data_IF_537961419221
#
_entry.id   IF_537961419221
#
_cell.length_a   1.000
_cell.length_b   1.000
_cell.length_c   1.000
_cell.angle_alpha   90.00
_cell.angle_beta   90.00
_cell.angle_gamma   90.00
#
_symmetry.space_group_name_H-M   'P 1'
#
loop_
_entity.id
_entity.type
_entity.pdbx_description
1 polymer ?
#
# COMPACT_ATOMS: atom_id res chain seq x y z
N UNK A 1 -6.68 -39.89 65.75
CA UNK A 1 -5.70 -41.28 65.94
C UNK A 1 -4.87 -41.07 65.33
N UNK A 2 -3.52 -41.06 65.78
CA UNK A 2 -2.29 -41.79 65.28
C UNK A 2 -2.62 -42.96 64.27
N UNK A 3 -1.62 -42.75 63.24
CA UNK A 3 -0.17 -42.98 62.82
C UNK A 3 -0.22 -44.90 63.06
N UNK A 4 0.55 -44.94 61.48
CA UNK A 4 1.50 -45.62 61.27
C UNK A 4 1.57 -46.45 60.09
N UNK A 5 2.84 -45.87 59.14
CA UNK A 5 4.36 -47.16 59.12
C UNK A 5 3.87 -48.30 57.98
N UNK A 6 4.38 -48.37 57.05
CA UNK A 6 6.10 -48.41 56.87
C UNK A 6 6.74 -49.11 55.51
N UNK A 7 7.62 -48.79 55.31
CA UNK A 7 8.21 -49.79 54.01
C UNK A 7 8.27 -49.12 52.53
N UNK A 8 9.20 -48.92 52.22
CA UNK A 8 9.92 -49.65 50.52
C UNK A 8 9.86 -50.66 50.14
N UNK A 9 9.84 -50.76 48.68
CA UNK A 9 10.05 -51.40 48.23
C UNK A 9 10.65 -50.73 46.37
N UNK A 10 11.89 -51.07 46.21
CA UNK A 10 12.90 -50.80 45.35
C UNK A 10 12.33 -51.60 44.07
N UNK A 11 12.21 -51.11 43.02
CA UNK A 11 12.17 -51.88 41.52
C UNK A 11 12.70 -50.92 40.77
N UNK A 12 13.77 -50.96 40.45
CA UNK A 12 14.71 -50.28 38.68
C UNK A 12 13.78 -51.04 37.92
N UNK A 13 13.88 -50.52 36.91
CA UNK A 13 13.34 -50.74 35.18
C UNK A 13 13.74 -49.51 34.40
N UNK A 14 14.94 -49.84 34.16
CA UNK A 14 15.78 -49.19 32.75
C UNK A 14 15.14 -49.17 31.89
N UNK A 15 14.47 -48.51 30.61
CA UNK A 15 14.62 -48.13 29.65
C UNK A 15 15.37 -47.23 28.84
N UNK A 16 16.58 -48.50 28.66
CA UNK A 16 17.18 -47.20 27.40
C UNK A 16 16.49 -46.55 26.34
N UNK A 17 16.60 -45.19 25.90
CA UNK A 17 16.68 -45.12 24.54
C UNK A 17 17.94 -43.64 24.83
N UNK A 18 18.86 -44.50 23.53
CA UNK A 18 20.36 -43.34 23.37
C UNK A 18 19.94 -42.34 22.37
N UNK A 19 20.82 -41.31 22.98
CA UNK A 19 21.13 -40.24 21.96
C UNK A 19 21.61 -40.67 20.85
N UNK A 20 20.90 -39.45 19.43
CA UNK A 20 21.31 -39.46 18.03
C UNK A 20 20.93 -38.02 17.76
N UNK A 21 21.65 -36.99 17.50
CA UNK A 21 21.38 -35.76 16.99
C UNK A 21 20.97 -35.55 15.54
N UNK A 22 19.89 -35.12 15.30
CA UNK A 22 20.27 -34.70 13.82
C UNK A 22 19.00 -33.86 13.69
N UNK A 23 19.54 -32.42 12.97
CA UNK A 23 18.83 -31.01 13.17
C UNK A 23 17.76 -31.57 12.31
N UNK A 24 16.12 -31.04 12.72
CA UNK A 24 15.44 -31.38 11.13
C UNK A 24 14.30 -29.47 11.77
N UNK A 25 15.40 -28.57 10.95
CA UNK A 25 14.65 -27.12 10.94
C UNK A 25 13.68 -27.40 9.61
N UNK A 26 12.52 -27.83 9.95
CA UNK A 26 11.21 -27.86 9.07
C UNK A 26 10.72 -26.76 8.65
N UNK A 27 11.40 -25.99 7.45
CA UNK A 27 10.61 -25.57 6.30
C UNK A 27 9.60 -24.58 6.66
N UNK A 28 9.79 -23.10 7.19
CA UNK A 28 8.70 -22.05 6.65
C UNK A 28 9.05 -22.19 5.35
N UNK A 29 8.27 -21.78 4.78
CA UNK A 29 8.26 -22.36 3.01
C UNK A 29 8.40 -20.50 2.88
N UNK A 30 9.52 -20.46 2.37
CA UNK A 30 9.86 -18.39 1.99
C UNK A 30 9.42 -18.69 0.75
N UNK A 31 8.01 -18.66 0.18
CA UNK A 31 7.66 -17.72 -0.68
C UNK A 31 8.31 -16.64 -1.23
N UNK A 32 8.77 -16.92 -1.86
CA UNK A 32 9.56 -16.22 -3.06
C UNK A 32 8.64 -15.24 -2.71
N UNK A 33 8.82 -14.02 -3.01
CA UNK A 33 7.98 -12.51 -2.88
C UNK A 33 9.11 -12.49 -3.80
N UNK A 34 8.46 -12.18 -5.19
CA UNK A 34 9.35 -11.76 -6.33
C UNK A 34 9.18 -10.42 -6.04
N UNK A 35 10.45 -9.54 -5.12
CA UNK A 35 10.61 -8.22 -5.55
C UNK A 35 10.17 -7.88 -7.13
N UNK A 36 8.92 -7.03 -7.35
CA UNK A 36 8.56 -5.76 -8.16
C UNK A 36 10.03 -5.03 -8.03
N UNK A 37 11.05 -4.94 -9.04
CA UNK A 37 11.80 -3.98 -9.07
C UNK A 37 10.70 -2.81 -9.18
N UNK A 38 11.11 -1.90 -8.86
CA UNK A 38 10.67 -0.20 -8.89
C UNK A 38 10.99 0.03 -10.31
N UNK A 39 10.29 -0.73 -11.23
CA UNK A 39 10.89 -0.83 -13.11
C UNK A 39 10.27 0.06 -13.90
N UNK A 40 8.72 0.74 -12.89
CA UNK A 40 7.91 1.56 -13.16
C UNK A 40 8.77 2.92 -12.94
N UNK A 41 9.20 3.05 -11.68
CA UNK A 41 9.50 4.32 -11.50
C UNK A 41 11.21 4.54 -12.01
N UNK A 42 11.93 3.35 -12.57
CA UNK A 42 12.71 4.01 -13.65
C UNK A 42 12.75 4.48 -15.15
N UNK A 43 11.13 3.46 -15.56
CA UNK A 43 11.02 4.30 -16.73
C UNK A 43 9.77 5.17 -17.19
N UNK A 44 9.46 5.82 -15.56
CA UNK A 44 9.05 7.00 -15.62
C UNK A 44 9.79 8.47 -15.58
N UNK A 45 10.74 8.20 -14.82
CA UNK A 45 11.85 9.32 -14.68
C UNK A 45 13.00 9.06 -15.76
N UNK A 46 12.68 7.94 -16.76
CA UNK A 46 13.17 7.97 -18.27
C UNK A 46 13.17 8.91 -19.08
N UNK A 47 11.51 9.12 -19.16
CA UNK A 47 10.74 10.07 -19.88
C UNK A 47 11.59 11.40 -19.82
N UNK A 48 12.01 12.30 -20.47
CA UNK A 48 12.66 13.44 -20.00
C UNK A 48 11.47 14.21 -20.65
N UNK A 49 10.37 13.82 -21.36
CA UNK A 49 9.41 14.94 -21.83
C UNK A 49 8.45 15.30 -20.74
N UNK A 50 8.56 14.07 -19.96
CA UNK A 50 7.52 13.96 -18.35
C UNK A 50 8.10 14.71 -17.45
N UNK A 51 9.39 15.27 -17.00
CA UNK A 51 10.24 15.78 -16.50
C UNK A 51 10.49 17.35 -16.26
N UNK A 52 10.03 17.64 -17.48
CA UNK A 52 10.21 19.54 -18.06
C UNK A 52 8.55 20.16 -18.32
N UNK A 53 7.97 19.47 -17.97
CA UNK A 53 6.78 20.66 -17.78
C UNK A 53 5.88 20.32 -16.45
N UNK A 54 6.41 19.52 -15.95
CA UNK A 54 5.86 18.87 -14.55
C UNK A 54 6.53 20.05 -13.01
N UNK A 55 5.63 20.49 -12.91
CA UNK A 55 6.34 20.78 -11.48
C UNK A 55 6.38 20.10 -9.79
N UNK A 56 6.04 18.71 -10.55
CA UNK A 56 5.80 17.53 -9.69
C UNK A 56 7.42 16.55 -9.63
N UNK A 57 8.51 17.56 -9.73
CA UNK A 57 9.81 17.15 -9.14
C UNK A 57 10.49 18.18 -8.34
N UNK A 58 9.68 19.20 -7.57
CA UNK A 58 10.37 20.20 -6.75
C UNK A 58 11.05 19.29 -5.58
N UNK A 59 11.96 19.85 -5.11
CA UNK A 59 13.12 18.85 -4.27
C UNK A 59 11.90 18.79 -2.82
N UNK A 60 11.92 17.64 -1.86
CA UNK A 60 11.17 17.63 -0.71
C UNK A 60 12.05 18.50 0.27
N UNK A 61 11.24 19.53 1.15
CA UNK A 61 11.58 20.47 1.76
C UNK A 61 12.23 19.20 2.80
N UNK A 62 13.27 19.49 3.45
CA UNK A 62 14.32 18.83 4.63
C UNK A 62 12.97 18.10 5.72
N UNK A 63 13.07 17.56 5.76
CA UNK A 63 11.43 17.39 7.21
C UNK A 63 10.39 16.63 6.38
N UNK A 64 9.97 16.50 5.31
CA UNK A 64 8.74 15.76 4.72
C UNK A 64 8.95 14.19 4.72
N UNK A 65 7.60 13.51 4.92
CA UNK A 65 7.45 12.25 5.15
C UNK A 65 7.85 11.45 3.79
N UNK A 66 8.35 10.57 4.24
CA UNK A 66 8.78 9.13 3.08
C UNK A 66 8.23 7.71 3.58
N UNK A 67 6.95 7.42 2.94
CA UNK A 67 6.91 6.08 3.64
C UNK A 67 7.88 4.97 3.15
N UNK A 68 7.75 4.33 4.16
CA UNK A 68 9.43 2.98 3.39
C UNK A 68 8.85 1.91 2.49
N UNK A 69 9.42 1.49 1.46
CA UNK A 69 9.43 0.20 0.76
C UNK A 69 8.98 -0.82 1.53
N UNK A 70 8.21 -1.48 1.49
CA UNK A 70 7.41 -2.80 1.88
C UNK A 70 7.87 -4.08 0.83
N UNK A 71 7.77 -5.15 1.47
CA UNK A 71 7.40 -6.34 1.26
C UNK A 71 6.22 -6.60 -0.15
N UNK A 72 5.45 -5.95 0.08
CA UNK A 72 4.01 -5.41 -0.47
C UNK A 72 3.80 -5.03 -1.85
N UNK A 73 4.69 -4.14 -1.92
CA UNK A 73 4.86 -3.05 -2.93
C UNK A 73 3.65 -2.64 -3.90
N UNK A 74 2.90 -1.76 -2.61
CA UNK A 74 2.19 -1.19 -3.09
C UNK A 74 2.06 -0.19 -3.35
N UNK A 75 1.27 0.17 -4.81
CA UNK A 75 1.23 1.12 -5.86
C UNK A 75 1.43 2.94 -5.25
N UNK A 76 0.55 2.84 -3.86
CA UNK A 76 0.89 4.21 -2.85
C UNK A 76 2.16 4.05 -2.68
N UNK A 77 2.89 3.34 -2.73
CA UNK A 77 4.81 3.51 -2.03
C UNK A 77 5.68 3.94 -3.42
N UNK A 78 4.86 4.31 -4.46
CA UNK A 78 5.39 5.05 -5.90
C UNK A 78 4.69 6.19 -5.98
N UNK A 79 3.42 6.49 -5.32
CA UNK A 79 2.27 8.07 -5.92
C UNK A 79 2.68 8.58 -4.36
N UNK A 80 3.21 8.94 -3.41
CA UNK A 80 3.19 9.14 -2.32
C UNK A 80 3.40 10.85 -2.58
N UNK A 81 4.59 11.11 -3.00
CA UNK A 81 5.00 12.28 -3.55
C UNK A 81 3.64 13.07 -4.19
N UNK A 82 3.09 12.58 -4.85
CA UNK A 82 1.60 13.38 -5.30
C UNK A 82 0.34 12.66 -4.92
N UNK A 83 -0.39 13.63 -3.91
CA UNK A 83 -1.29 13.24 -3.35
C UNK A 83 -2.70 13.04 -4.16
N UNK A 84 -2.75 13.69 -5.08
CA UNK A 84 -3.66 13.49 -6.09
C UNK A 84 -3.64 12.26 -7.10
N UNK A 85 -2.46 11.67 -8.01
CA UNK A 85 -2.23 10.57 -8.28
C UNK A 85 -2.40 9.50 -7.27
N UNK A 86 -1.99 9.89 -6.07
CA UNK A 86 -2.43 8.73 -5.17
C UNK A 86 -3.70 8.41 -4.75
N UNK A 87 -4.59 9.27 -5.01
CA UNK A 87 -6.07 9.59 -4.41
C UNK A 87 -6.73 8.91 -6.08
N UNK A 88 -6.18 9.11 -7.19
CA UNK A 88 -6.45 8.24 -8.27
C UNK A 88 -6.63 7.30 -8.73
N UNK A 89 -5.27 6.71 -7.91
CA UNK A 89 -5.33 5.24 -7.59
C UNK A 89 -5.82 4.33 -7.33
N UNK A 90 -6.32 5.00 -5.44
CA UNK A 90 -7.64 4.45 -4.76
C UNK A 90 -8.61 4.31 -5.75
N UNK A 91 -8.98 5.26 -6.32
CA UNK A 91 -10.45 5.41 -6.63
C UNK A 91 -10.48 4.33 -8.10
N UNK A 92 -9.18 4.06 -8.72
CA UNK A 92 -9.13 2.74 -9.66
C UNK A 92 -9.16 1.54 -8.96
N UNK A 93 -8.47 1.43 -7.88
CA UNK A 93 -8.60 -0.18 -6.87
C UNK A 93 -9.75 -0.02 -6.25
N UNK A 94 -11.11 0.82 -6.15
CA UNK A 94 -12.22 0.38 -5.53
C UNK A 94 -12.73 -0.77 -6.78
N UNK A 95 -13.37 -1.77 -5.80
CA UNK A 95 -13.70 -2.89 -6.05
C UNK A 95 -12.69 -3.64 -7.52
N UNK A 96 -11.93 -3.70 -7.56
CA UNK A 96 -10.81 -3.84 -8.40
C UNK A 96 -9.29 -4.46 -8.28
N UNK A 97 -9.71 -5.91 -8.80
CA UNK A 97 -8.06 -6.39 -8.65
C UNK A 97 -6.77 -5.57 -8.72
N UNK A 98 -5.97 -5.57 -8.00
CA UNK A 98 -4.44 -4.50 -8.30
C UNK A 98 -3.75 -5.08 -9.78
N UNK A 99 -4.07 -6.64 -9.84
CA UNK A 99 -3.12 -6.59 -11.20
C UNK A 99 -4.17 -5.92 -12.73
N UNK A 100 -5.16 -5.76 -12.51
CA UNK A 100 -5.83 -5.40 -13.84
C UNK A 100 -5.88 -3.60 -13.61
N UNK A 101 -6.07 -2.87 -12.39
CA UNK A 101 -5.96 -1.56 -12.43
C UNK A 101 -4.66 -1.19 -12.86
N UNK A 102 -3.22 -1.71 -12.43
CA UNK A 102 -2.26 -1.00 -12.31
C UNK A 102 -2.07 -0.40 -13.95
N UNK A 103 -2.04 -1.67 -14.67
CA UNK A 103 -1.35 -0.95 -16.07
C UNK A 103 -2.60 0.07 -16.40
N UNK A 104 -3.66 0.01 -16.38
CA UNK A 104 -4.68 1.15 -16.59
C UNK A 104 -4.55 2.34 -15.53
N UNK A 105 -4.19 2.16 -14.27
CA UNK A 105 -3.83 3.58 -13.88
C UNK A 105 -2.24 4.73 -14.46
N UNK A 106 -1.69 3.44 -14.93
CA UNK A 106 -0.24 3.80 -15.54
C UNK A 106 -0.30 4.48 -16.79
N UNK A 107 -1.15 4.34 -17.72
CA UNK A 107 -1.78 4.49 -18.98
C UNK A 107 -2.99 5.42 -18.52
N UNK A 108 -3.26 6.05 -17.93
CA UNK A 108 -4.43 6.91 -17.73
C UNK A 108 -3.48 7.79 -16.90
N UNK A 109 -2.48 8.21 -16.14
CA UNK A 109 -1.45 8.58 -15.42
C UNK A 109 -0.56 9.20 -16.04
N UNK A 110 -0.23 8.83 -17.50
CA UNK A 110 0.74 8.95 -18.63
C UNK A 110 0.01 9.93 -19.45
N UNK A 111 -1.42 9.89 -19.74
CA UNK A 111 -2.42 10.49 -20.63
C UNK A 111 -2.46 11.80 -19.96
N UNK A 112 -2.93 11.90 -18.67
CA UNK A 112 -3.62 12.72 -17.67
C UNK A 112 -2.62 12.57 -16.19
N UNK A 113 -1.06 13.30 -16.57
CA UNK A 113 -0.50 13.72 -15.59
C UNK A 113 -1.16 14.81 -14.27
N UNK A 114 -1.75 15.94 -14.47
CA UNK A 114 -2.35 16.55 -13.70
C UNK A 114 -3.44 16.25 -13.62
N UNK A 115 -4.54 17.11 -12.52
CA UNK A 115 -5.39 17.44 -12.16
C UNK A 115 -6.02 18.18 -13.31
N UNK A 116 -5.43 19.12 -13.81
CA UNK A 116 -6.07 20.25 -15.27
C UNK A 116 -5.75 19.39 -15.77
N UNK A 117 -5.23 18.44 -16.30
CA UNK A 117 -5.30 17.44 -17.93
C UNK A 117 -6.85 16.73 -17.69
N UNK A 118 -7.04 16.31 -16.94
CA UNK A 118 -8.20 15.43 -16.94
C UNK A 118 -9.55 16.20 -16.23
N UNK A 119 -9.59 17.53 -16.13
CA UNK A 119 -10.55 18.49 -16.21
C UNK A 119 -10.92 19.05 -17.84
N UNK A 120 -9.97 19.35 -18.48
CA UNK A 120 -9.96 19.53 -19.91
C UNK A 120 -10.37 17.92 -20.99
N UNK A 121 -10.18 16.78 -19.98
CA UNK A 121 -10.27 15.75 -20.86
C UNK A 121 -11.69 15.34 -21.23
N UNK A 122 -11.79 15.03 -22.76
CA UNK A 122 -12.79 14.17 -23.21
C UNK A 122 -13.09 13.30 -22.60
N UNK A 123 -14.75 13.16 -22.08
CA UNK A 123 -15.31 12.14 -21.63
C UNK A 123 -15.69 10.63 -22.00
N UNK A 124 -15.10 10.58 -23.57
CA UNK A 124 -15.27 9.12 -24.08
C UNK A 124 -13.81 8.74 -23.70
N UNK A 125 -12.53 9.85 -23.78
CA UNK A 125 -11.43 8.94 -23.75
C UNK A 125 -11.46 8.54 -21.95
N UNK A 126 -11.91 9.21 -21.36
CA UNK A 126 -11.92 8.76 -19.79
C UNK A 126 -12.64 7.61 -19.68
N UNK A 127 -13.60 7.32 -20.48
CA UNK A 127 -13.97 6.23 -20.80
C UNK A 127 -13.76 4.91 -20.79
N UNK A 128 -12.92 5.23 -22.04
CA UNK A 128 -11.91 3.79 -22.72
C UNK A 128 -10.82 4.28 -21.45
N UNK A 129 -10.34 4.64 -21.04
CA UNK A 129 -9.30 4.54 -19.80
C UNK A 129 -9.41 3.41 -18.60
N UNK A 130 -10.71 3.58 -18.46
CA UNK A 130 -11.39 2.95 -17.44
C UNK A 130 -12.00 1.39 -18.05
N UNK A 131 -11.82 1.13 -18.87
CA UNK A 131 -12.88 0.26 -19.83
C UNK A 131 -12.69 -1.22 -18.92
N UNK A 132 -13.07 -1.41 -19.05
CA UNK A 132 -13.08 -3.12 -18.64
C UNK A 132 -12.45 -3.71 -16.69
N UNK A 133 -12.70 -2.68 -16.18
CA UNK A 133 -12.57 -2.72 -14.68
C UNK A 133 -14.02 -2.30 -13.77
N UNK A 134 -15.19 -2.42 -14.77
CA UNK A 134 -16.65 -2.21 -14.04
C UNK A 134 -16.57 -1.28 -13.19
N UNK A 135 -17.70 -0.96 -13.59
CA UNK A 135 -18.46 0.61 -12.62
C UNK A 135 -17.50 1.73 -13.71
N UNK A 136 -17.28 1.88 -14.72
CA UNK A 136 -17.12 2.75 -15.86
C UNK A 136 -17.34 4.35 -15.54
N UNK A 137 -19.32 4.39 -15.96
CA UNK A 137 -19.77 5.80 -16.32
C UNK A 137 -19.27 5.86 -14.39
N UNK A 138 -19.60 4.87 -13.31
CA UNK A 138 -19.39 5.83 -12.03
C UNK A 138 -18.11 6.51 -11.58
N UNK A 139 -17.16 5.86 -12.19
CA UNK A 139 -15.78 6.31 -12.20
C UNK A 139 -15.57 7.02 -12.82
N UNK A 140 -15.84 7.59 -13.78
CA UNK A 140 -15.64 8.68 -14.76
C UNK A 140 -16.15 9.59 -13.91
N UNK A 141 -17.51 9.74 -13.83
CA UNK A 141 -17.83 10.71 -12.94
C UNK A 141 -17.23 11.22 -11.81
N UNK A 142 -16.59 9.89 -10.99
CA UNK A 142 -16.21 10.38 -9.57
C UNK A 142 -14.89 10.79 -10.02
N UNK A 143 -13.82 10.39 -11.05
CA UNK A 143 -12.69 10.86 -11.86
C UNK A 143 -13.02 12.41 -11.16
N UNK A 144 -13.88 12.75 -12.45
CA UNK A 144 -14.15 14.20 -12.70
C UNK A 144 -14.67 15.32 -11.52
N UNK A 145 -15.72 14.48 -10.71
CA UNK A 145 -15.94 15.45 -9.54
C UNK A 145 -14.32 15.73 -8.45
N UNK A 146 -14.21 14.49 -7.87
CA UNK A 146 -12.78 14.30 -7.37
C UNK A 146 -11.43 15.04 -7.93
N UNK A 147 -11.80 15.48 -8.75
CA UNK A 147 -10.38 15.93 -9.66
C UNK A 147 -10.94 17.90 -9.62
N UNK A 148 -12.34 18.13 -9.71
CA UNK A 148 -13.12 19.34 -9.55
C UNK A 148 -12.89 20.11 -8.36
N UNK A 149 -13.26 18.94 -7.16
CA UNK A 149 -13.00 19.12 -5.65
C UNK A 149 -11.58 19.49 -5.04
N UNK A 150 -10.99 18.34 -5.69
CA UNK A 150 -8.85 18.62 -5.29
C UNK A 150 -9.04 20.48 -5.78
N UNK A 151 -9.13 20.32 -6.74
CA UNK A 151 -8.29 21.67 -6.83
C UNK A 151 -9.26 22.82 -6.62
N UNK A 152 -10.65 22.96 -6.19
CA UNK A 152 -11.75 24.10 -5.61
C UNK A 152 -11.80 24.17 -4.97
N UNK A 153 -11.49 23.33 -3.96
CA UNK A 153 -12.14 23.20 -2.29
C UNK A 153 -11.10 23.45 -1.84
N UNK A 154 -11.58 23.93 -0.17
CA UNK A 154 -10.12 24.13 0.90
C UNK A 154 -10.48 23.26 1.60
N UNK A 155 -9.81 22.18 1.35
CA UNK A 155 -9.75 20.51 2.45
C UNK A 155 -8.58 20.27 2.99
N UNK A 156 -8.75 19.72 4.16
CA UNK A 156 -7.51 19.56 4.86
C UNK A 156 -7.11 17.85 4.78
N UNK A 157 -8.36 17.24 4.83
CA UNK A 157 -8.03 15.26 4.53
C UNK A 157 -9.35 14.92 3.32
N UNK A 158 -8.27 14.08 2.53
CA UNK A 158 -9.16 14.01 1.17
C UNK A 158 -10.50 13.04 1.31
N UNK A 159 -11.15 12.62 2.33
CA UNK A 159 -12.40 12.55 2.56
C UNK A 159 -13.32 13.58 2.93
N UNK A 160 -13.21 14.53 2.73
CA UNK A 160 -13.98 15.56 2.30
C UNK A 160 -14.16 15.87 1.02
N UNK A 161 -12.87 14.95 0.26
CA UNK A 161 -13.52 15.30 -1.41
C UNK A 161 -14.13 14.39 -2.28
N UNK A 162 -15.16 14.57 -3.21
CA UNK A 162 -16.07 13.54 -3.80
C UNK A 162 -15.35 12.26 -4.30
N UNK A 163 -16.17 10.93 -3.46
CA UNK A 163 -15.65 9.67 -4.15
C UNK A 163 -14.52 9.30 -3.43
N UNK A 164 -13.88 9.94 -2.42
CA UNK A 164 -12.85 9.56 -1.33
C UNK A 164 -13.62 8.57 -0.08
N UNK A 165 -13.56 7.64 -0.11
CA UNK A 165 -13.93 7.40 1.51
C UNK A 165 -12.61 6.95 2.23
N UNK A 166 -12.54 5.92 3.60
CA UNK A 166 -11.99 5.88 4.02
C UNK A 166 -10.53 5.12 3.99
N UNK A 167 -11.12 4.08 2.57
CA UNK A 167 -9.86 3.56 2.22
C UNK A 167 -8.73 4.61 1.44
N UNK A 168 -9.33 5.63 0.77
CA UNK A 168 -8.31 6.77 0.06
C UNK A 168 -7.64 7.74 1.10
N UNK A 169 -8.77 7.74 2.12
CA UNK A 169 -8.71 8.87 3.21
C UNK A 169 -6.83 8.27 4.20
N UNK A 170 -7.22 6.89 4.33
CA UNK A 170 -5.82 6.28 5.12
C UNK A 170 -4.96 5.95 4.37
N UNK A 171 -4.90 5.69 2.57
CA UNK A 171 -4.05 5.64 2.19
C UNK A 171 -3.03 7.42 2.17
N UNK A 172 -3.93 8.54 2.00
CA UNK A 172 -3.07 9.59 1.87
C UNK A 172 -2.33 9.85 3.31
N UNK A 173 -2.82 9.56 4.63
CA UNK A 173 -2.38 9.32 5.76
C UNK A 173 -1.55 8.60 6.20
N UNK A 174 -1.20 7.49 5.44
CA UNK A 174 -0.13 6.50 5.49
C UNK A 174 1.00 6.72 4.85
N UNK A 175 0.71 7.76 3.54
CA UNK A 175 1.72 7.87 2.45
C UNK A 175 2.13 9.20 1.76
N UNK A 176 0.94 10.09 2.74
CA UNK A 176 1.30 11.65 1.78
C UNK A 176 1.55 11.98 2.84
N UNK A 177 0.93 12.06 4.57
CA UNK A 177 1.51 12.63 5.50
C UNK A 177 2.11 11.73 6.58
N UNK A 178 2.95 12.54 7.68
CA UNK A 178 3.65 11.48 8.90
C UNK A 178 2.67 10.92 9.86
N UNK A 179 1.53 10.45 9.38
CA UNK A 179 -0.07 10.02 10.45
C UNK A 179 -0.05 8.71 10.76
N UNK A 180 0.55 7.90 10.41
CA UNK A 180 0.94 6.57 10.26
C UNK A 180 0.30 6.19 11.34
N UNK A 181 1.10 6.25 12.37
CA UNK A 181 0.56 6.01 13.77
C UNK A 181 -0.78 6.11 14.24
N UNK A 182 -1.64 7.08 13.51
CA UNK A 182 -3.20 7.25 13.70
C UNK A 182 -4.04 6.50 13.05
N UNK A 183 -3.46 6.01 12.35
CA UNK A 183 -4.23 5.37 10.83
C UNK A 183 -5.20 3.68 11.37
N UNK A 184 -6.18 3.58 11.53
CA UNK A 184 -6.43 2.11 11.58
C UNK A 184 -7.44 1.90 10.31
N UNK A 185 -6.55 1.02 8.96
CA UNK A 185 -6.80 0.82 8.22
C UNK A 185 -7.65 -0.80 8.22
N UNK A 186 -9.29 -0.61 7.38
CA UNK A 186 -9.89 -1.69 7.32
C UNK A 186 -9.59 -2.50 6.18
N UNK A 187 -8.70 -1.98 5.06
CA UNK A 187 -7.78 -2.33 3.96
C UNK A 187 -6.77 -3.51 4.14
N UNK A 188 -7.42 -4.99 4.08
CA UNK A 188 -6.05 -5.86 4.32
C UNK A 188 -4.70 -5.52 3.71
N UNK A 189 -4.41 -4.67 2.51
CA UNK A 189 -2.77 -4.36 2.21
C UNK A 189 -2.48 -3.31 2.94
N UNK A 190 -3.37 -1.81 3.09
CA UNK A 190 -3.12 -0.82 4.18
C UNK A 190 -2.69 -1.54 5.52
N UNK A 191 -3.20 -2.36 6.19
CA UNK A 191 -3.45 -2.78 7.34
C UNK A 191 -2.24 -4.11 7.39
N UNK A 192 -1.43 -4.71 6.45
CA UNK A 192 -0.24 -5.40 6.55
C UNK A 192 0.85 -4.12 6.08
N UNK A 193 0.48 -3.33 5.38
CA UNK A 193 1.68 -2.37 5.00
C UNK A 193 2.05 -1.50 6.43
N UNK A 194 1.02 -1.25 7.44
CA UNK A 194 1.20 -0.69 8.85
C UNK A 194 1.56 -1.03 9.89
N UNK A 195 1.24 -2.63 9.84
CA UNK A 195 1.59 -4.02 11.09
C UNK A 195 3.03 -3.82 10.36
N UNK A 196 3.90 -3.93 9.15
CA UNK A 196 5.11 -3.93 8.74
C UNK A 196 5.46 -2.75 9.72
N UNK A 197 5.10 -1.58 9.28
CA UNK A 197 5.98 -0.10 9.39
C UNK A 197 5.95 -0.31 11.05
N UNK A 198 5.26 -0.31 11.59
CA UNK A 198 5.18 -0.93 13.49
C UNK A 198 6.06 -1.51 13.30
N UNK A 199 6.16 -3.07 13.12
CA UNK A 199 7.57 -4.05 13.39
C UNK A 199 8.71 -3.58 13.04
N UNK A 200 8.85 -2.75 12.36
CA UNK A 200 10.19 -2.45 11.73
C UNK A 200 10.62 -0.63 11.71
N UNK A 201 9.84 -0.17 12.63
CA UNK A 201 9.73 1.77 13.16
C UNK A 201 11.46 1.94 13.41
N UNK A 202 12.02 0.98 14.60
CA UNK A 202 13.36 1.20 14.80
C UNK A 202 14.26 0.87 13.79
N UNK A 203 14.18 -0.24 13.09
CA UNK A 203 15.59 -0.50 11.84
C UNK A 203 14.97 0.81 10.79
N UNK A 204 13.79 1.24 10.76
CA UNK A 204 13.66 2.10 9.88
C UNK A 204 13.74 3.73 9.56
N UNK A 205 14.37 4.09 11.45
CA UNK A 205 14.41 5.37 12.06
C UNK A 205 13.67 6.27 11.80
N UNK A 206 11.73 5.72 12.16
CA UNK A 206 10.82 6.41 11.47
C UNK A 206 9.98 6.56 12.79
#
# INVERSE_FOLDING_TARGET
MEADHEILHSIDKTSKLKCLSSHSEKNVRKTKYCKRPGLVYKNLIKNQNAIQTSHYFESTCSGQWIPPRSPYALIQEDLFHNPWQLLIATIFLTKVTAKLAIPKIHTFLLKWPTPEDVTKADPQQLLSSVENLGLENTRVKTIKRFTADFLLKNWKYPIELYGIGKYGNDSYRLFCVNEWRKVQPDDILLSKYKDWLTLNEKQLGI
#
